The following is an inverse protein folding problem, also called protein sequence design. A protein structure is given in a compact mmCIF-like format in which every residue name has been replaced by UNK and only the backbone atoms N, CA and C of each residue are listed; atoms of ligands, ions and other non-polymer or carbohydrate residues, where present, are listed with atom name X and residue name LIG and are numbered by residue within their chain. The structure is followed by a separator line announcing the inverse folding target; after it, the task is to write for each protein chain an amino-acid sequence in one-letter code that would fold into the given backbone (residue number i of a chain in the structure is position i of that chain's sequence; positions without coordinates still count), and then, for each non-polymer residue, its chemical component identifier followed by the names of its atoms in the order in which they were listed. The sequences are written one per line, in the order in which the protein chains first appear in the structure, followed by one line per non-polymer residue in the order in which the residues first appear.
data_IF_391703710088
#
_entry.id   IF_391703710088
#
_cell.length_a   1.000
_cell.length_b   1.000
_cell.length_c   1.000
_cell.angle_alpha   90.00
_cell.angle_beta   90.00
_cell.angle_gamma   90.00
#
_symmetry.space_group_name_H-M   'P 1'
#
loop_
_entity.id
_entity.type
_entity.pdbx_description
1 polymer ?
#
# COMPACT_ATOMS: atom_id res chain seq x y z
N UNK A 1 -51.96 -13.78 -21.06
CA UNK A 1 -52.28 -12.64 -20.25
C UNK A 1 -50.21 -12.24 -19.76
N UNK A 2 -49.50 -11.97 -20.41
CA UNK A 2 -48.09 -11.41 -20.12
C UNK A 2 -48.34 -10.26 -19.41
N UNK A 3 -48.05 -10.83 -17.30
CA UNK A 3 -47.57 -9.55 -16.81
C UNK A 3 -45.98 -9.09 -16.99
N UNK A 4 -46.26 -7.82 -17.26
CA UNK A 4 -44.78 -6.89 -17.03
C UNK A 4 -44.66 -6.98 -15.65
N UNK A 5 -43.25 -7.84 -14.97
CA UNK A 5 -42.72 -7.77 -13.76
C UNK A 5 -41.88 -5.97 -13.80
N UNK A 6 -42.34 -5.31 -13.49
CA UNK A 6 -41.96 -3.94 -13.03
C UNK A 6 -40.74 -4.13 -12.31
N UNK A 7 -39.54 -4.58 -12.38
CA UNK A 7 -38.56 -3.96 -11.72
C UNK A 7 -38.06 -2.32 -10.99
N UNK A 8 -38.59 -2.53 -9.60
CA UNK A 8 -38.27 -1.25 -8.99
C UNK A 8 -36.69 -1.40 -8.17
N UNK A 9 -35.55 -0.87 -8.86
CA UNK A 9 -34.03 -0.98 -8.31
C UNK A 9 -33.92 -0.26 -7.45
N UNK A 10 -33.64 -0.63 -6.41
CA UNK A 10 -33.15 0.69 -4.79
C UNK A 10 -31.66 1.11 -5.47
N UNK A 11 -31.32 2.38 -5.87
CA UNK A 11 -30.23 2.92 -6.87
C UNK A 11 -29.19 2.91 -5.48
N UNK A 12 -29.63 2.79 -3.59
CA UNK A 12 -28.78 2.77 -2.67
C UNK A 12 -28.46 1.44 -2.21
N UNK A 13 -29.26 0.59 -2.47
CA UNK A 13 -28.91 -0.52 -2.49
C UNK A 13 -27.66 -1.25 -3.32
N UNK A 14 -27.70 -1.04 -4.60
CA UNK A 14 -26.80 -1.21 -5.60
C UNK A 14 -25.30 -0.41 -5.06
N UNK A 15 -25.53 0.81 -4.82
CA UNK A 15 -24.24 1.76 -4.25
C UNK A 15 -23.94 1.00 -3.01
N UNK A 16 -24.60 0.54 -2.17
CA UNK A 16 -24.19 0.03 -0.76
C UNK A 16 -23.36 -1.21 -1.33
N UNK A 17 -23.60 -2.18 -2.07
CA UNK A 17 -23.36 -3.70 -2.49
C UNK A 17 -21.86 -3.21 -3.11
N UNK A 18 -21.55 -2.03 -4.24
CA UNK A 18 -20.73 -1.81 -4.79
C UNK A 18 -19.58 -1.53 -4.09
N UNK A 19 -19.78 -0.99 -2.63
CA UNK A 19 -19.26 -0.23 -2.02
C UNK A 19 -18.41 -1.41 -1.01
N UNK A 20 -19.31 -2.58 -0.80
CA UNK A 20 -18.97 -3.36 0.36
C UNK A 20 -17.92 -4.20 -0.77
N UNK A 21 -17.88 -4.76 -1.82
CA UNK A 21 -17.20 -5.44 -3.23
C UNK A 21 -15.91 -4.88 -3.26
N UNK A 22 -15.96 -3.91 -3.25
CA UNK A 22 -14.86 -2.44 -3.38
C UNK A 22 -13.67 -2.56 -2.35
N UNK A 23 -14.28 -2.88 -0.83
CA UNK A 23 -13.79 -2.74 0.52
C UNK A 23 -13.26 -4.25 0.89
N UNK A 24 -13.80 -5.61 0.44
CA UNK A 24 -13.40 -6.67 0.40
C UNK A 24 -12.19 -7.08 -0.47
N UNK A 25 -12.33 -6.31 -1.32
CA UNK A 25 -11.40 -6.15 -2.81
C UNK A 25 -10.18 -5.43 -1.82
N UNK A 26 -10.52 -4.51 -1.79
CA UNK A 26 -9.20 -3.33 -0.63
C UNK A 26 -8.41 -4.71 0.20
N UNK A 27 -9.20 -5.30 0.74
CA UNK A 27 -8.94 -5.44 2.53
C UNK A 27 -8.12 -7.19 1.89
N UNK A 28 -8.36 -7.92 0.50
CA UNK A 28 -7.54 -9.24 0.25
C UNK A 28 -6.37 -8.65 -0.19
N UNK A 29 -6.20 -7.62 -0.73
CA UNK A 29 -4.81 -7.38 -0.97
C UNK A 29 -3.97 -6.62 -0.04
N UNK A 30 -4.03 -7.08 1.27
CA UNK A 30 -3.74 -6.77 2.86
C UNK A 30 -2.91 -7.82 3.33
N UNK A 31 -2.52 -9.12 2.59
CA UNK A 31 -1.34 -10.22 2.62
C UNK A 31 0.19 -9.58 2.72
N UNK A 32 -0.07 -8.22 2.61
CA UNK A 32 1.31 -7.29 3.07
C UNK A 32 2.23 -7.66 4.48
N UNK A 33 3.26 -7.99 4.22
CA UNK A 33 4.38 -7.71 5.41
C UNK A 33 3.69 -7.42 6.42
N UNK A 34 4.04 -7.05 7.40
CA UNK A 34 4.12 -6.14 8.77
C UNK A 34 5.16 -5.07 8.64
N UNK A 35 6.38 -5.72 8.12
CA UNK A 35 7.61 -4.61 7.71
C UNK A 35 8.37 -5.15 7.05
N UNK A 36 9.18 -5.08 5.59
CA UNK A 36 9.96 -5.64 4.93
C UNK A 36 11.24 -5.29 5.84
N UNK A 37 12.13 -6.05 5.17
CA UNK A 37 14.09 -6.21 5.57
C UNK A 37 14.85 -5.77 5.02
N UNK A 38 15.84 -5.28 5.26
CA UNK A 38 16.97 -4.92 4.10
C UNK A 38 16.53 -5.27 1.93
N UNK A 39 16.57 -6.97 2.15
CA UNK A 39 16.30 -7.56 1.05
C UNK A 39 15.21 -7.46 0.59
N UNK A 40 14.33 -7.39 1.15
CA UNK A 40 12.90 -6.77 0.59
C UNK A 40 12.82 -5.34 -0.39
N UNK A 41 13.08 -4.12 1.06
CA UNK A 41 13.46 -3.26 0.28
C UNK A 41 14.15 -2.84 -0.85
N UNK A 42 15.22 -3.41 -1.04
CA UNK A 42 15.68 -3.19 -2.28
C UNK A 42 14.98 -3.54 -3.71
N UNK A 43 14.54 -5.06 -3.24
CA UNK A 43 13.48 -5.81 -4.50
C UNK A 43 11.96 -4.64 -4.59
N UNK A 44 11.68 -3.89 -3.41
CA UNK A 44 10.57 -3.05 -3.41
C UNK A 44 10.94 -1.59 -4.52
N UNK A 45 12.09 -1.23 -4.09
CA UNK A 45 12.38 -0.22 -4.91
C UNK A 45 13.13 0.16 -5.99
N UNK A 46 13.51 -1.10 -6.43
CA UNK A 46 14.74 -1.95 -7.60
C UNK A 46 16.00 -0.96 -7.75
N UNK A 47 16.44 -0.74 -5.85
CA UNK A 47 17.56 0.04 -6.02
C UNK A 47 18.75 -1.15 -5.17
N UNK A 48 19.83 -0.87 -5.33
CA UNK A 48 21.11 -1.25 -4.60
C UNK A 48 21.23 -0.91 -3.30
N UNK A 49 21.58 -1.26 -2.42
CA UNK A 49 21.81 -1.05 -0.76
C UNK A 49 22.63 0.34 -0.83
N UNK A 50 23.78 0.55 -1.67
CA UNK A 50 24.37 1.58 -1.58
C UNK A 50 23.96 2.86 -2.48
N UNK A 51 22.45 2.79 -2.83
CA UNK A 51 21.64 3.76 -3.74
C UNK A 51 20.96 4.03 -2.89
N UNK A 52 20.07 3.36 -1.77
CA UNK A 52 19.08 3.48 -0.84
C UNK A 52 19.96 4.56 0.24
N UNK A 53 21.27 4.47 0.40
CA UNK A 53 22.21 4.56 1.38
C UNK A 53 22.50 6.31 1.04
N UNK A 54 22.72 6.79 -0.57
CA UNK A 54 23.13 7.79 -0.65
C UNK A 54 21.81 8.78 -1.15
N UNK A 55 20.48 8.31 -1.50
CA UNK A 55 19.27 8.94 -1.78
C UNK A 55 18.16 9.19 -0.18
N UNK A 56 18.17 8.19 0.58
CA UNK A 56 16.75 8.33 1.24
C UNK A 56 17.24 7.61 2.61
N UNK A 57 18.11 7.01 3.26
CA UNK A 57 18.45 5.76 4.01
C UNK A 57 18.58 6.88 5.29
N UNK A 58 19.65 7.79 5.23
CA UNK A 58 19.67 8.91 6.02
C UNK A 58 18.87 10.06 6.35
N UNK A 59 17.43 10.27 5.42
CA UNK A 59 16.57 10.93 5.68
C UNK A 59 15.85 10.98 7.49
N UNK A 60 15.82 11.63 7.82
CA UNK A 60 15.38 11.58 9.66
C UNK A 60 14.02 11.43 9.41
N UNK A 61 12.92 11.73 8.34
CA UNK A 61 11.53 11.28 7.78
C UNK A 61 11.54 9.79 7.67
N UNK A 62 12.59 9.31 7.10
CA UNK A 62 12.58 7.19 6.49
C UNK A 62 12.36 6.45 7.91
N UNK A 63 10.98 5.43 7.76
CA UNK A 63 10.57 4.77 9.11
C UNK A 63 11.68 3.63 8.52
N UNK A 64 12.62 3.33 9.84
CA UNK A 64 13.69 2.56 9.78
C UNK A 64 13.88 2.26 11.48
N UNK A 65 13.63 1.08 11.49
CA UNK A 65 14.19 0.30 13.19
C UNK A 65 15.11 -0.87 12.81
N UNK A 66 15.70 -0.54 14.15
CA UNK A 66 17.18 -1.54 14.17
C UNK A 66 16.24 -2.39 15.40
N UNK A 67 16.47 -3.56 15.06
CA UNK A 67 16.32 -4.52 15.80
C UNK A 67 17.52 -5.90 16.07
N UNK A 68 18.32 -5.63 16.86
CA UNK A 68 19.42 -6.74 17.15
C UNK A 68 20.27 -5.82 15.62
N UNK A 69 21.18 -7.04 15.10
CA UNK A 69 21.77 -6.60 13.75
C UNK A 69 21.00 -6.35 12.34
N UNK A 70 19.45 -6.29 12.68
CA UNK A 70 19.11 -6.18 10.78
C UNK A 70 18.08 -4.97 11.26
N UNK A 71 17.44 -4.56 10.41
CA UNK A 71 16.61 -3.46 9.66
C UNK A 71 15.28 -3.40 9.35
N UNK A 72 14.43 -3.14 9.81
CA UNK A 72 13.18 -3.71 9.58
C UNK A 72 12.62 -1.90 8.98
N UNK A 73 11.82 -2.37 7.74
CA UNK A 73 10.99 -0.69 7.46
C UNK A 73 9.25 -1.39 7.46
N UNK A 74 8.54 -0.33 8.53
CA UNK A 74 7.47 -1.09 8.48
C UNK A 74 6.12 -0.38 7.15
N UNK A 75 5.55 -1.38 5.97
CA UNK A 75 5.76 -1.67 4.82
C UNK A 75 4.61 -0.06 5.15
N UNK A 76 3.53 0.03 5.59
CA UNK A 76 2.56 1.72 4.86
C UNK A 76 3.57 2.57 5.46
N UNK A 77 4.21 3.17 6.08
CA UNK A 77 4.59 4.18 6.30
C UNK A 77 6.49 4.37 5.25
N UNK A 78 6.40 3.13 5.02
CA UNK A 78 7.42 3.07 3.95
C UNK A 78 7.67 2.97 2.52
N UNK A 79 5.84 3.11 2.48
CA UNK A 79 5.60 3.58 1.29
C UNK A 79 4.95 4.96 0.69
N UNK A 80 4.26 5.21 1.95
CA UNK A 80 4.11 6.90 1.99
C UNK A 80 5.22 7.95 2.06
N UNK A 81 6.28 7.53 2.74
CA UNK A 81 7.78 8.12 2.62
C UNK A 81 7.91 7.70 1.02
N UNK A 82 8.26 6.82 0.57
CA UNK A 82 8.89 6.72 -0.55
C UNK A 82 8.19 6.98 -2.13
N UNK A 83 6.83 7.27 -1.74
CA UNK A 83 5.87 8.25 -2.53
C UNK A 83 6.41 9.44 -2.47
N UNK A 84 6.16 10.10 -1.45
CA UNK A 84 6.64 11.48 -1.34
C UNK A 84 8.22 11.92 -1.30
N UNK A 85 9.22 11.19 -1.07
CA UNK A 85 10.46 11.06 -1.61
C UNK A 85 10.65 11.47 -3.40
N UNK A 86 9.91 10.62 -3.86
CA UNK A 86 9.58 10.32 -5.88
C UNK A 86 9.52 11.32 -5.89
N UNK A 87 8.28 12.41 -5.17
CA UNK A 87 7.93 13.47 -6.02
C UNK A 87 8.43 14.71 -5.92
N UNK A 88 9.13 14.88 -4.68
CA UNK A 88 10.56 15.70 -4.21
C UNK A 88 11.45 15.67 -5.25
N UNK A 89 12.02 14.31 -6.27
CA UNK A 89 13.03 14.78 -7.24
C UNK A 89 12.56 15.28 -8.57
N UNK A 90 11.71 15.95 -8.74
CA UNK A 90 11.20 16.98 -9.41
C UNK A 90 11.48 18.19 -9.23
#
# INVERSE_FOLDING_TARGET
MNGMLTINIDENEVKKMCRERVEELVKEVDSEYVFWDSTELKKRTCMSWNTIQDNFFFDPRFPKVKVGGKWYFPVKETRDFLKTWLLEQR
#
